data_IF_907044063465
#
_entry.id   IF_907044063465
#
_cell.length_a   1.000
_cell.length_b   1.000
_cell.length_c   1.000
_cell.angle_alpha   90.00
_cell.angle_beta   90.00
_cell.angle_gamma   90.00
#
_symmetry.space_group_name_H-M   'P 1'
#
loop_
_entity.id
_entity.type
_entity.pdbx_description
1 polymer ?
#
# COMPACT_ATOMS: atom_id res chain seq x y z
N UNK A 1 17.28 -2.75 4.38
CA UNK A 1 16.27 -1.91 3.66
C UNK A 1 16.22 -0.67 4.51
N UNK A 2 15.80 0.45 4.34
CA UNK A 2 15.55 1.46 4.78
C UNK A 2 13.98 2.00 5.39
N UNK A 3 13.82 2.48 6.44
CA UNK A 3 12.32 3.22 7.02
C UNK A 3 12.30 4.20 6.05
N UNK A 4 10.92 4.95 6.15
CA UNK A 4 10.41 6.30 5.41
C UNK A 4 11.56 7.00 6.90
N UNK A 5 11.28 7.01 7.83
CA UNK A 5 11.61 7.26 8.74
C UNK A 5 13.18 7.85 8.94
N UNK A 6 14.35 6.79 8.74
CA UNK A 6 15.68 6.68 8.21
C UNK A 6 15.59 8.01 7.27
N UNK A 7 15.19 7.19 5.88
CA UNK A 7 15.07 8.05 4.83
C UNK A 7 14.83 9.74 4.83
N UNK A 8 13.87 9.81 5.55
CA UNK A 8 13.89 10.96 5.55
C UNK A 8 14.84 12.27 6.79
N UNK A 9 14.92 11.11 7.79
CA UNK A 9 16.28 11.81 8.59
C UNK A 9 17.61 12.06 7.92
N UNK A 10 17.71 11.21 6.74
CA UNK A 10 19.31 11.31 6.21
C UNK A 10 19.43 12.18 5.42
N UNK A 11 18.68 13.06 4.41
CA UNK A 11 18.22 13.60 3.23
C UNK A 11 17.42 15.04 3.88
N UNK A 12 18.16 15.74 4.63
CA UNK A 12 17.02 16.82 4.94
C UNK A 12 17.47 18.29 4.01
N UNK A 13 18.46 18.17 3.03
CA UNK A 13 18.73 19.18 2.36
C UNK A 13 17.76 19.79 1.41
N UNK A 14 16.74 18.51 0.45
CA UNK A 14 16.15 18.90 -0.09
C UNK A 14 14.47 18.41 -0.04
N UNK A 15 13.16 18.87 -0.34
CA UNK A 15 12.04 17.81 0.14
C UNK A 15 12.67 16.55 -0.25
N UNK A 16 11.94 15.75 0.17
CA UNK A 16 11.28 14.21 0.06
C UNK A 16 9.89 14.29 -0.57
N UNK A 17 10.36 13.49 -2.25
CA UNK A 17 9.42 12.96 -2.76
C UNK A 17 8.79 12.09 -2.56
N UNK A 18 7.50 11.72 -2.65
CA UNK A 18 6.86 10.53 -2.81
C UNK A 18 5.89 10.62 -3.91
N UNK A 19 5.58 9.44 -4.86
CA UNK A 19 4.95 9.05 -5.91
C UNK A 19 4.04 8.21 -5.69
N UNK A 20 2.84 8.86 -5.99
CA UNK A 20 1.67 7.50 -5.93
C UNK A 20 0.95 6.82 -7.17
N UNK A 21 0.46 5.45 -7.01
CA UNK A 21 1.21 4.57 -7.90
C UNK A 21 -0.29 4.07 -7.61
N UNK A 22 -1.58 3.94 -8.65
CA UNK A 22 -2.25 3.16 -8.35
C UNK A 22 -1.91 1.64 -9.31
N UNK A 23 -2.19 0.70 -8.09
CA UNK A 23 -2.17 -0.78 -8.78
C UNK A 23 -2.63 -1.23 -10.05
N UNK A 24 -2.58 -2.26 -10.86
CA UNK A 24 -3.30 -2.24 -12.14
C UNK A 24 -4.17 -2.97 -11.83
N UNK A 25 -5.30 -3.38 -12.67
CA UNK A 25 -6.57 -4.38 -12.95
C UNK A 25 -6.10 -5.33 -13.13
N UNK A 26 -4.89 -5.86 -13.80
CA UNK A 26 -5.06 -6.97 -14.79
C UNK A 26 -3.24 -7.34 -14.24
N UNK A 27 -3.09 -8.85 -14.14
CA UNK A 27 -1.88 -9.31 -13.84
C UNK A 27 -1.08 -8.94 -14.73
N UNK A 28 -1.03 -8.19 -15.84
CA UNK A 28 0.15 -7.66 -16.65
C UNK A 28 1.26 -6.43 -16.06
N UNK A 29 2.22 -7.00 -16.12
CA UNK A 29 3.42 -5.95 -15.39
C UNK A 29 3.88 -4.48 -16.15
N UNK A 30 3.42 -5.25 -17.54
CA UNK A 30 4.24 -4.37 -18.32
C UNK A 30 3.74 -2.59 -17.82
N UNK A 31 2.53 -2.40 -17.61
CA UNK A 31 1.67 -1.45 -17.50
C UNK A 31 3.21 -0.83 -16.08
N UNK A 32 3.77 -1.72 -15.03
CA UNK A 32 4.22 -0.96 -14.22
C UNK A 32 5.61 -0.15 -14.58
N UNK A 33 6.28 -1.20 -15.88
CA UNK A 33 7.56 -0.93 -16.08
C UNK A 33 7.31 0.87 -16.73
N UNK A 34 6.70 1.33 -17.04
CA UNK A 34 6.42 2.84 -17.21
C UNK A 34 6.57 3.64 -16.32
N UNK A 35 6.55 3.25 -14.81
CA UNK A 35 7.13 3.71 -13.47
C UNK A 35 9.03 3.82 -13.30
N UNK A 36 9.65 3.01 -14.36
CA UNK A 36 10.72 3.56 -14.29
C UNK A 36 11.02 4.65 -14.67
N UNK A 37 10.50 5.54 -15.69
CA UNK A 37 10.50 6.66 -15.98
C UNK A 37 10.61 7.90 -14.76
N UNK A 38 10.40 7.61 -13.65
CA UNK A 38 10.50 8.50 -12.54
C UNK A 38 11.74 8.00 -11.60
N UNK A 39 11.93 9.09 -10.55
CA UNK A 39 13.21 8.71 -9.55
C UNK A 39 12.46 9.57 -8.61
N UNK A 40 11.42 9.19 -8.25
CA UNK A 40 10.95 9.73 -6.42
C UNK A 40 12.03 8.85 -5.58
N UNK A 41 11.83 9.36 -4.31
CA UNK A 41 12.73 9.04 -3.16
C UNK A 41 11.87 7.84 -2.25
N UNK A 42 10.81 7.71 -2.88
CA UNK A 42 9.68 6.71 -2.59
C UNK A 42 8.54 6.60 -3.77
N UNK A 43 7.97 5.13 -3.62
CA UNK A 43 6.36 4.96 -4.03
C UNK A 43 5.71 4.58 -2.90
N UNK A 44 4.30 5.34 -2.95
CA UNK A 44 3.07 4.94 -2.26
C UNK A 44 2.61 4.24 -3.17
N UNK A 45 2.02 3.03 -2.71
CA UNK A 45 1.64 2.01 -3.28
C UNK A 45 -0.33 2.32 -2.55
N UNK A 46 -1.80 2.42 -3.38
CA UNK A 46 -2.41 2.71 -3.70
C UNK A 46 -3.47 1.41 -3.27
N UNK A 47 -4.47 1.18 -2.43
CA UNK A 47 -5.07 -0.13 -2.01
C UNK A 47 -6.57 0.44 -2.46
N UNK A 48 -6.74 -0.54 -3.61
CA UNK A 48 -8.37 -0.31 -4.53
C UNK A 48 -9.03 0.89 -4.49
N UNK A 49 -8.39 1.84 -4.96
CA UNK A 49 -8.39 2.61 -5.34
C UNK A 49 -9.85 3.01 -6.21
N UNK A 50 -11.19 3.67 -5.88
CA UNK A 50 -12.49 3.78 -6.22
C UNK A 50 -13.16 2.80 -6.31
N UNK A 51 -13.04 1.89 -5.20
CA UNK A 51 -13.64 1.20 -4.41
C UNK A 51 -13.85 -0.41 -5.92
N UNK A 52 -12.87 -0.39 -6.31
CA UNK A 52 -12.30 -1.47 -7.42
C UNK A 52 -11.39 -2.31 -6.93
N UNK A 53 -11.57 -3.92 -7.28
CA UNK A 53 -10.45 -5.08 -7.51
C UNK A 53 -9.25 -3.86 -8.37
N UNK A 54 -8.44 -4.13 -7.44
CA UNK A 54 -6.85 -4.21 -7.85
C UNK A 54 -5.97 -5.01 -7.69
N UNK A 55 -4.48 -5.02 -8.26
CA UNK A 55 -3.48 -5.98 -7.45
C UNK A 55 -3.31 -5.77 -6.01
N UNK A 56 -2.77 -6.51 -5.59
CA UNK A 56 -2.82 -6.04 -3.77
C UNK A 56 -1.45 -5.27 -3.86
N UNK A 57 -1.90 -4.39 -2.74
CA UNK A 57 -0.37 -3.23 -2.80
C UNK A 57 0.59 -3.52 -2.20
N UNK A 58 0.53 -4.35 -1.52
CA UNK A 58 1.85 -5.19 -0.89
C UNK A 58 2.06 -5.80 -2.39
N UNK A 59 2.09 -6.57 -2.68
CA UNK A 59 2.38 -7.61 -3.97
C UNK A 59 2.88 -6.55 -5.27
N UNK A 60 2.31 -5.37 -5.45
CA UNK A 60 2.81 -4.10 -6.27
C UNK A 60 4.09 -3.35 -5.13
N UNK A 61 4.35 -3.06 -3.55
CA UNK A 61 5.14 -2.29 -3.57
C UNK A 61 6.52 -3.40 -3.27
N UNK A 62 6.52 -4.62 -3.24
CA UNK A 62 7.03 -5.87 -3.45
C UNK A 62 7.39 -5.99 -4.98
N UNK A 63 7.29 -5.83 -6.33
CA UNK A 63 7.33 -5.71 -7.13
C UNK A 63 8.09 -4.34 -7.98
N UNK A 64 8.16 -3.40 -7.21
CA UNK A 64 8.58 -1.69 -7.04
C UNK A 64 10.27 -2.10 -6.48
N UNK A 65 10.04 -2.44 -5.20
CA UNK A 65 11.39 -2.97 -4.58
C UNK A 65 12.62 -3.82 -6.01
N UNK A 66 11.49 -4.44 -6.11
CA UNK A 66 12.13 -5.76 -6.75
C UNK A 66 12.99 -5.68 -8.04
N UNK A 67 12.27 -4.60 -8.67
CA UNK A 67 12.55 -4.73 -10.22
C UNK A 67 12.43 -3.09 -10.38
N UNK A 68 12.39 -1.94 -9.50
CA UNK A 68 12.34 -0.29 -9.93
C UNK A 68 13.75 -0.41 -9.04
N UNK A 69 13.92 -1.04 -7.68
CA UNK A 69 15.07 -0.78 -6.87
C UNK A 69 14.69 0.56 -5.95
N UNK A 70 13.56 0.89 -6.12
CA UNK A 70 12.88 2.56 -5.34
C UNK A 70 12.33 1.79 -4.02
N UNK A 71 12.59 2.55 -3.01
CA UNK A 71 11.68 1.75 -1.76
C UNK A 71 10.28 1.96 -2.20
N UNK A 72 9.25 1.28 -1.44
CA UNK A 72 7.81 1.39 -1.32
C UNK A 72 7.00 1.34 0.14
N UNK A 73 6.12 2.35 0.07
CA UNK A 73 5.30 2.33 1.14
C UNK A 73 3.90 1.58 0.76
N UNK A 74 3.36 0.49 0.96
CA UNK A 74 2.36 -0.10 0.72
C UNK A 74 0.56 -0.02 1.77
N UNK A 75 0.01 0.03 1.27
CA UNK A 75 -1.80 0.70 2.35
C UNK A 75 -2.44 -0.71 2.18
N UNK A 76 -2.34 -0.97 3.66
CA UNK A 76 -3.94 -1.94 3.89
C UNK A 76 -5.10 -1.14 4.26
N UNK A 77 -6.08 -1.15 3.70
CA UNK A 77 -7.93 -0.43 3.85
C UNK A 77 -8.40 -1.43 4.66
N UNK A 78 -8.74 -1.20 6.29
CA UNK A 78 -9.35 -1.67 7.48
C UNK A 78 -11.00 -2.04 7.29
N UNK A 79 -11.40 -1.00 6.01
CA UNK A 79 -12.72 -1.60 5.72
C UNK A 79 -13.34 -2.85 4.72
N UNK A 80 -12.00 -2.97 4.02
CA UNK A 80 -11.87 -4.29 3.06
C UNK A 80 -11.60 -5.80 3.87
N UNK A 81 -11.12 -5.94 5.03
CA UNK A 81 -10.35 -7.18 5.47
C UNK A 81 -10.79 -6.93 7.28
N UNK A 82 -11.01 -7.90 7.46
CA UNK A 82 -10.82 -9.06 8.78
C UNK A 82 -9.36 -9.02 9.20
N UNK A 83 -9.35 -8.70 10.71
CA UNK A 83 -8.19 -9.14 11.40
C UNK A 83 -7.42 -10.41 11.41
N UNK A 84 -8.05 -11.59 10.88
CA UNK A 84 -6.89 -12.50 10.31
C UNK A 84 -6.38 -12.05 9.06
N UNK A 85 -7.01 -11.60 8.10
CA UNK A 85 -6.67 -11.15 6.66
C UNK A 85 -5.80 -9.70 6.72
N UNK A 86 -5.80 -9.02 7.87
CA UNK A 86 -4.98 -8.06 7.93
C UNK A 86 -3.42 -8.69 8.64
N UNK A 87 -3.47 -9.28 9.24
CA UNK A 87 -2.33 -9.85 9.88
C UNK A 87 -1.46 -10.52 9.39
N UNK A 88 -2.03 -12.01 8.54
CA UNK A 88 -1.84 -12.48 7.59
C UNK A 88 -1.17 -11.65 6.67
N UNK A 89 -1.74 -10.90 5.63
CA UNK A 89 -1.12 -10.07 4.48
C UNK A 89 -0.24 -9.06 5.25
N UNK A 90 0.34 -8.38 6.53
CA UNK A 90 1.38 -8.21 6.99
C UNK A 90 2.08 -9.21 7.49
N UNK A 91 2.58 -9.79 7.89
CA UNK A 91 2.93 -11.17 7.89
C UNK A 91 4.27 -10.87 6.93
N UNK A 92 2.95 -11.86 5.90
CA UNK A 92 3.72 -11.86 4.49
C UNK A 92 4.61 -10.56 3.96
N UNK A 93 3.92 -9.57 3.85
CA UNK A 93 4.40 -8.05 3.47
C UNK A 93 5.32 -8.40 4.27
N UNK A 94 5.85 -8.26 5.40
CA UNK A 94 7.48 -8.36 6.29
C UNK A 94 8.28 -9.54 5.95
N UNK A 95 7.78 -10.57 5.41
CA UNK A 95 8.70 -11.56 4.98
C UNK A 95 9.15 -11.35 3.72
N UNK A 96 8.08 -10.73 2.83
CA UNK A 96 8.43 -9.83 1.45
C UNK A 96 10.12 -9.12 1.55
N UNK A 97 10.49 -8.76 2.57
CA UNK A 97 11.04 -7.25 2.84
C UNK A 97 10.04 -5.85 3.19
N UNK A 98 9.23 -5.85 3.01
CA UNK A 98 8.73 -4.69 3.10
C UNK A 98 8.32 -4.05 4.64
N UNK A 99 8.50 -2.59 4.38
CA UNK A 99 8.96 -2.34 5.94
C UNK A 99 7.92 -1.44 6.43
N UNK A 100 7.69 -0.28 5.19
CA UNK A 100 6.71 0.95 5.34
C UNK A 100 5.19 0.38 4.78
N UNK A 101 4.62 0.47 6.16
CA UNK A 101 3.29 0.40 5.77
C UNK A 101 2.60 1.88 5.95
N UNK A 102 1.32 1.91 5.17
CA UNK A 102 -0.15 2.78 5.61
C UNK A 102 -1.40 2.34 5.76
N UNK A 103 -1.90 2.78 6.87
CA UNK A 103 -2.92 2.01 7.74
C UNK A 103 -4.23 3.55 7.40
N UNK A 104 -5.43 2.93 6.65
CA UNK A 104 -6.63 4.08 6.02
C UNK A 104 -7.50 3.08 6.67
N UNK A 105 -8.86 3.71 6.34
CA UNK A 105 -9.97 3.60 7.03
C UNK A 105 -10.67 2.78 5.80
N UNK A 106 -10.44 3.67 4.65
CA UNK A 106 -10.92 3.90 3.55
C UNK A 106 -12.49 4.61 3.05
N UNK A 107 -12.57 4.89 2.43
CA UNK A 107 -14.20 5.52 2.10
C UNK A 107 -15.34 5.08 2.70
N UNK A 108 -16.22 5.56 2.91
CA UNK A 108 -17.39 4.69 2.94
C UNK A 108 -18.16 4.22 2.01
N UNK A 109 -19.00 3.31 1.86
CA UNK A 109 -19.39 2.64 0.84
C UNK A 109 -21.16 3.39 0.79
N UNK A 110 -21.41 3.68 0.10
CA UNK A 110 -22.92 5.02 -0.60
C UNK A 110 -23.56 3.33 -0.82
N UNK A 111 -25.06 4.26 -0.66
CA UNK A 111 -25.71 2.90 -1.00
C UNK A 111 -26.05 3.58 -2.51
N UNK A 112 -25.80 4.38 -3.25
CA UNK A 112 -25.89 4.64 -4.24
C UNK A 112 -25.15 3.84 -5.84
N UNK A 113 -24.62 2.95 -5.06
CA UNK A 113 -23.31 2.14 -5.94
C UNK A 113 -24.52 0.78 -6.54
N UNK A 114 -23.92 0.01 -7.42
CA UNK A 114 -24.02 -1.42 -7.94
C UNK A 114 -22.97 -2.23 -7.22
N UNK A 115 -22.79 -2.31 -5.75
CA UNK A 115 -21.98 -2.84 -5.49
C UNK A 115 -22.38 -3.87 -3.97
N UNK A 116 -22.41 -5.12 -4.29
CA UNK A 116 -22.91 -6.06 -2.91
C UNK A 116 -22.12 -5.56 -1.45
N UNK A 117 -20.70 -4.82 -1.68
CA UNK A 117 -19.72 -5.35 -0.84
C UNK A 117 -20.07 -4.51 0.12
N UNK A 118 -20.29 -5.41 1.17
CA UNK A 118 -20.23 -4.44 3.23
C UNK A 118 -18.79 -4.34 3.62
N UNK A 119 -18.59 -3.34 4.26
CA UNK A 119 -17.43 -3.30 5.04
C UNK A 119 -17.13 -4.26 6.20
N UNK A 120 -16.51 -4.62 6.48
CA UNK A 120 -16.15 -5.86 6.90
C UNK A 120 -15.99 -5.38 8.49
N UNK A 121 -15.60 -4.27 8.86
CA UNK A 121 -15.06 -3.50 9.87
C UNK A 121 -14.93 -4.31 11.01
N UNK A 122 -14.05 -5.18 10.89
CA UNK A 122 -13.20 -6.16 11.84
C UNK A 122 -11.89 -5.97 12.37
N UNK A 123 -11.57 -4.51 11.68
CA UNK A 123 -10.43 -4.04 12.53
C UNK A 123 -10.48 -2.30 12.86
N UNK A 124 -10.47 -1.08 13.65
CA UNK A 124 -10.20 -0.09 13.46
C UNK A 124 -8.66 0.38 13.03
N UNK A 125 -8.54 1.21 12.29
CA UNK A 125 -7.16 2.00 12.26
C UNK A 125 -6.13 2.20 13.23
N UNK A 126 -6.72 2.72 14.32
CA UNK A 126 -5.79 2.51 15.36
C UNK A 126 -5.52 1.56 15.70
N UNK A 127 -6.63 0.50 15.89
CA UNK A 127 -6.67 -0.77 17.28
C UNK A 127 -5.84 -1.17 16.08
N UNK A 128 -5.74 -1.58 14.68
CA UNK A 128 -4.63 -2.27 13.95
C UNK A 128 -2.84 -1.63 13.92
N UNK A 129 -2.90 -0.48 13.60
CA UNK A 129 -1.93 0.42 14.31
C UNK A 129 -1.12 -0.08 15.49
N UNK A 130 -2.26 -0.19 16.05
CA UNK A 130 -1.51 -0.54 17.89
C UNK A 130 -1.03 -2.17 17.84
N UNK A 131 -1.58 -2.52 16.54
CA UNK A 131 -1.17 -4.57 16.84
C UNK A 131 0.04 -4.74 16.05
N UNK A 132 0.67 -3.35 15.16
CA UNK A 132 1.86 -3.46 14.43
C UNK A 132 2.92 -3.33 15.74
N UNK A 133 3.98 -3.89 15.78
CA UNK A 133 4.74 -4.18 16.71
C UNK A 133 6.13 -4.40 16.05
#
# INVERSE_FOLDING_TARGET
MSTLVELVAKNRRRPFVVCDVSPPRSGNTEALSALSSVTPDMFFVAANPGRTVRASSPSIAQWIESNIKTPALFTMVTRDMNKTAMQTTLLGAHIMGLRNLVVVKGDNFNNSGCGTDKPVKGFTPTAFIRSVR
#
